data_IF_344401008140
#
_entry.id   IF_344401008140
#
_cell.length_a   1.000
_cell.length_b   1.000
_cell.length_c   1.000
_cell.angle_alpha   90.00
_cell.angle_beta   90.00
_cell.angle_gamma   90.00
#
_symmetry.space_group_name_H-M   'P 1'
#
loop_
_entity.id
_entity.type
_entity.pdbx_description
1 polymer ?
#
# COMPACT_ATOMS: atom_id res chain seq x y z
N UNK A 1 -9.10 2.19 -12.53
CA UNK A 1 -7.87 0.95 -11.72
C UNK A 1 -7.42 0.75 -13.11
N UNK A 2 -6.34 1.02 -13.05
CA UNK A 2 -4.80 1.09 -14.05
C UNK A 2 -4.08 -0.06 -13.20
N UNK A 3 -4.04 -0.93 -14.72
CA UNK A 3 -3.23 -2.27 -14.53
C UNK A 3 -1.63 -1.57 -15.16
N UNK A 4 -0.71 -2.26 -14.17
CA UNK A 4 0.88 -1.84 -15.37
C UNK A 4 1.87 -2.93 -14.64
N UNK A 5 2.53 -3.49 -15.74
CA UNK A 5 3.36 -4.33 -15.18
C UNK A 5 4.72 -3.61 -14.07
N UNK A 6 5.44 -4.61 -13.06
CA UNK A 6 6.00 -4.01 -12.12
C UNK A 6 7.12 -4.80 -12.25
N UNK A 7 8.61 -4.25 -12.44
CA UNK A 7 9.42 -4.97 -12.29
C UNK A 7 10.08 -5.42 -10.87
N UNK A 8 10.62 -6.56 -10.57
CA UNK A 8 11.17 -7.02 -9.49
C UNK A 8 12.54 -5.93 -9.17
N UNK A 9 12.54 -5.75 -7.78
CA UNK A 9 13.63 -4.89 -7.19
C UNK A 9 14.33 -3.59 -7.67
N UNK A 10 12.91 -3.20 -8.85
CA UNK A 10 13.11 -1.87 -9.13
C UNK A 10 11.68 -0.96 -9.24
N UNK A 11 12.13 0.60 -8.34
CA UNK A 11 11.04 1.25 -7.83
C UNK A 11 9.82 1.56 -8.75
N UNK A 12 8.68 1.35 -8.17
CA UNK A 12 7.53 2.19 -9.17
C UNK A 12 7.25 3.47 -8.38
N UNK A 13 7.42 4.95 -9.02
CA UNK A 13 7.52 6.11 -8.62
C UNK A 13 5.52 6.30 -8.28
N UNK A 14 4.69 6.34 -7.98
CA UNK A 14 3.43 6.77 -7.61
C UNK A 14 3.50 8.40 -7.13
N UNK A 15 2.83 9.01 -7.97
CA UNK A 15 2.89 10.19 -7.57
C UNK A 15 0.56 10.47 -6.96
N UNK A 16 0.68 10.74 -5.43
CA UNK A 16 -0.39 10.61 -5.10
C UNK A 16 -0.68 11.93 -4.31
N UNK A 17 -1.59 12.97 -5.28
CA UNK A 17 -1.76 14.44 -4.85
C UNK A 17 -0.40 15.53 -4.62
N UNK A 18 0.66 15.01 -5.48
CA UNK A 18 1.59 16.03 -5.21
C UNK A 18 2.93 15.43 -4.59
N UNK A 19 2.44 14.09 -3.44
CA UNK A 19 3.33 13.37 -2.66
C UNK A 19 3.81 12.14 -3.78
N UNK A 20 4.94 11.56 -3.55
CA UNK A 20 5.79 10.91 -3.37
C UNK A 20 5.72 9.45 -3.04
N UNK A 21 5.36 8.23 -3.92
CA UNK A 21 5.41 7.17 -3.21
C UNK A 21 6.48 6.05 -3.92
N UNK A 22 7.18 5.60 -3.09
CA UNK A 22 7.65 4.47 -4.10
C UNK A 22 7.78 2.94 -3.60
N UNK A 23 7.43 2.10 -4.24
CA UNK A 23 6.79 0.89 -4.56
C UNK A 23 8.23 0.11 -4.93
N UNK A 24 7.99 -0.85 -4.29
CA UNK A 24 9.47 -2.12 -5.16
C UNK A 24 8.78 -3.34 -4.58
N UNK A 25 8.82 -4.37 -5.40
CA UNK A 25 8.33 -5.63 -5.06
C UNK A 25 9.51 -6.77 -4.84
N UNK A 26 9.37 -7.30 -4.55
CA UNK A 26 10.49 -8.11 -4.37
C UNK A 26 10.23 -9.85 -4.10
N UNK A 27 11.19 -10.56 -5.02
CA UNK A 27 10.36 -12.54 -4.58
C UNK A 27 10.56 -13.15 -3.44
N UNK A 28 9.71 -13.59 -2.62
CA UNK A 28 9.98 -14.68 -1.90
C UNK A 28 10.32 -15.77 -1.82
N UNK A 29 10.62 -16.30 -0.85
CA UNK A 29 11.04 -17.85 -1.11
C UNK A 29 9.95 -18.88 -0.93
N UNK A 30 8.67 -18.66 -0.96
CA UNK A 30 7.55 -18.85 -0.51
C UNK A 30 6.67 -18.42 -2.14
N UNK A 31 6.20 -19.15 -2.67
CA UNK A 31 5.58 -19.91 -4.01
C UNK A 31 3.74 -19.21 -3.80
N UNK A 32 3.75 -18.00 -4.63
CA UNK A 32 2.84 -17.56 -4.45
C UNK A 32 2.97 -16.23 -3.50
N UNK A 33 3.82 -15.74 -3.22
CA UNK A 33 3.50 -14.76 -1.80
C UNK A 33 4.44 -13.73 -2.97
N UNK A 34 4.60 -12.25 -2.67
CA UNK A 34 5.11 -11.00 -2.68
C UNK A 34 5.45 -10.16 -1.77
N UNK A 35 6.47 -9.56 -1.32
CA UNK A 35 6.96 -8.72 -0.76
C UNK A 35 7.03 -7.23 -1.62
N UNK A 36 5.92 -6.49 -0.93
CA UNK A 36 6.42 -5.23 -0.96
C UNK A 36 6.95 -4.28 0.19
N UNK A 37 7.80 -3.17 -0.88
CA UNK A 37 8.60 -2.52 0.39
C UNK A 37 8.19 -0.87 -0.18
N UNK A 38 7.14 -0.11 0.87
CA UNK A 38 6.72 1.34 0.27
C UNK A 38 7.73 2.11 1.02
N UNK A 39 8.20 3.39 0.31
CA UNK A 39 8.51 4.48 1.02
C UNK A 39 7.91 5.34 0.87
N UNK A 40 7.11 6.02 1.86
CA UNK A 40 5.96 6.93 2.01
C UNK A 40 6.24 8.22 2.84
N UNK A 41 6.37 9.26 2.97
CA UNK A 41 5.86 10.40 3.42
C UNK A 41 5.22 10.07 4.41
N UNK A 42 5.25 10.67 6.01
CA UNK A 42 4.64 10.42 7.13
C UNK A 42 2.85 11.02 7.34
N UNK A 43 2.79 11.65 5.99
CA UNK A 43 1.47 12.10 5.87
C UNK A 43 0.49 11.49 4.89
N UNK A 44 0.95 10.16 4.31
CA UNK A 44 0.56 9.05 3.69
C UNK A 44 0.14 8.16 4.43
N UNK A 45 -0.66 7.63 5.16
CA UNK A 45 -1.31 6.94 5.46
C UNK A 45 -1.39 5.33 4.19
N UNK A 46 -0.05 4.21 4.82
CA UNK A 46 -0.12 2.92 3.96
C UNK A 46 -0.71 1.87 5.31
N UNK A 47 -1.68 1.21 4.58
CA UNK A 47 -1.88 0.16 4.90
C UNK A 47 -2.41 -1.42 4.10
N UNK A 48 -2.11 -2.34 4.40
CA UNK A 48 -3.20 -3.38 4.07
C UNK A 48 -4.68 -3.42 3.71
N UNK A 49 -4.76 -4.06 2.99
CA UNK A 49 -6.57 -3.74 2.70
C UNK A 49 -7.29 -4.04 3.57
N UNK A 50 -6.92 -5.21 3.76
CA UNK A 50 -7.57 -6.12 5.39
C UNK A 50 -7.48 -4.78 6.35
N UNK A 51 -6.52 -4.47 6.69
CA UNK A 51 -6.68 -3.47 7.94
C UNK A 51 -7.02 -2.18 7.59
N UNK A 52 -7.07 -1.70 6.78
CA UNK A 52 -7.43 -0.57 6.10
C UNK A 52 -8.83 -0.56 6.37
N UNK A 53 -9.52 -1.81 6.26
CA UNK A 53 -10.80 -1.82 6.11
C UNK A 53 -11.57 -2.07 7.66
N UNK A 54 -11.02 -2.95 8.41
CA UNK A 54 -10.91 -2.99 9.57
C UNK A 54 -11.07 -1.86 10.56
N UNK A 55 -9.72 -0.96 10.25
CA UNK A 55 -9.94 0.68 10.82
C UNK A 55 -11.59 1.62 10.48
N UNK A 56 -11.29 1.53 8.90
CA UNK A 56 -12.81 2.49 8.67
C UNK A 56 -13.77 1.55 9.14
N UNK A 57 -14.16 0.59 9.81
CA UNK A 57 -15.33 -0.14 10.57
C UNK A 57 -15.71 0.63 12.14
N UNK A 58 -14.38 0.35 12.41
CA UNK A 58 -14.77 0.83 13.68
C UNK A 58 -14.67 2.49 14.17
N UNK A 59 -14.04 2.95 13.07
CA UNK A 59 -14.01 4.80 13.45
C UNK A 59 -15.60 5.04 12.96
N UNK A 60 -16.17 3.85 11.86
CA UNK A 60 -18.03 4.40 11.94
C UNK A 60 -18.83 4.38 12.83
N UNK A 61 -18.23 2.69 13.57
CA UNK A 61 -18.92 2.72 14.87
C UNK A 61 -19.20 3.20 16.13
N UNK A 62 -17.83 4.39 16.05
CA UNK A 62 -17.27 5.07 17.16
C UNK A 62 -18.33 6.30 16.75
N UNK A 63 -18.74 6.88 15.54
CA UNK A 63 -19.44 7.81 14.97
C UNK A 63 -20.81 7.68 15.17
N UNK A 64 -21.50 6.48 15.26
CA UNK A 64 -22.83 6.52 15.41
C UNK A 64 -23.33 6.18 16.69
N UNK A 65 -22.72 6.43 18.16
CA UNK A 65 -22.98 6.17 19.14
C UNK A 65 -22.99 7.56 19.56
#
# INVERSE_FOLDING_TARGET
MDITTVSFEEPLIINISGKIVKLVAFKTQEQGNIKFGVDAPRSVNVHREEIFHAIKQKELAEETD
#
